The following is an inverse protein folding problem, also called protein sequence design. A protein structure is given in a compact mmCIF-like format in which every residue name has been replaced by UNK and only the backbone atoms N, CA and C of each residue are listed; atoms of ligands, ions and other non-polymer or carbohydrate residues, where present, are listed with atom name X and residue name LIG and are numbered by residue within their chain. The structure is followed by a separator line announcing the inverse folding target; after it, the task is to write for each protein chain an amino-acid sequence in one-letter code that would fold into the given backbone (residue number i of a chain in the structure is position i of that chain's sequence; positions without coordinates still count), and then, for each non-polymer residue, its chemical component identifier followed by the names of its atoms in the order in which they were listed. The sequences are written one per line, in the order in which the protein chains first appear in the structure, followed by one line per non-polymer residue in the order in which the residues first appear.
data_IF_227217465335
#
_entry.id   IF_227217465335
#
_cell.length_a   1.000
_cell.length_b   1.000
_cell.length_c   1.000
_cell.angle_alpha   90.00
_cell.angle_beta   90.00
_cell.angle_gamma   90.00
#
_symmetry.space_group_name_H-M   'P 1'
#
loop_
_entity.id
_entity.type
_entity.pdbx_description
1 polymer ?
#
# COMPACT_ATOMS: atom_id res chain seq x y z
N UNK A 1 -9.70 14.95 -32.41
CA UNK A 1 -9.63 14.44 -31.01
C UNK A 1 -8.60 15.59 -30.25
N UNK A 2 -8.78 16.41 -29.91
CA UNK A 2 -8.23 17.38 -28.44
C UNK A 2 -7.54 16.83 -28.11
N UNK A 3 -6.57 17.20 -27.84
CA UNK A 3 -5.37 16.47 -26.69
C UNK A 3 -6.08 16.80 -24.76
N UNK A 4 -5.77 15.41 -24.77
CA UNK A 4 -6.51 15.46 -23.23
C UNK A 4 -5.55 16.32 -22.26
N UNK A 5 -5.40 17.60 -22.20
CA UNK A 5 -4.82 18.03 -21.02
C UNK A 5 -3.78 17.31 -19.90
N UNK A 6 -2.76 17.06 -19.93
CA UNK A 6 -2.12 15.99 -19.02
C UNK A 6 -3.11 16.50 -17.52
N UNK A 7 -3.12 15.76 -16.15
CA UNK A 7 -4.09 15.86 -15.03
C UNK A 7 -2.84 16.93 -14.15
N UNK A 8 -3.46 17.79 -14.08
CA UNK A 8 -2.48 18.55 -12.85
C UNK A 8 -2.53 17.83 -11.48
N UNK A 9 -0.78 17.67 -11.55
CA UNK A 9 -0.32 17.62 -10.09
C UNK A 9 0.66 18.39 -9.55
N UNK A 10 0.35 17.83 -8.22
CA UNK A 10 1.52 18.74 -7.48
C UNK A 10 2.72 18.69 -7.42
N UNK A 11 4.04 18.82 -6.83
CA UNK A 11 5.43 18.45 -6.87
C UNK A 11 5.74 17.35 -6.62
N UNK A 12 4.86 16.40 -6.00
CA UNK A 12 5.11 14.85 -5.52
C UNK A 12 4.16 14.22 -6.94
N UNK A 13 3.90 14.74 -7.76
CA UNK A 13 3.32 13.64 -8.51
C UNK A 13 2.14 13.35 -8.28
N UNK A 14 1.04 14.01 -7.64
CA UNK A 14 0.37 13.70 -6.73
C UNK A 14 -1.16 14.17 -7.51
N UNK A 15 -2.21 13.40 -7.97
CA UNK A 15 -3.35 14.58 -8.01
C UNK A 15 -4.46 15.79 -6.97
N UNK A 16 -4.60 17.01 -7.13
CA UNK A 16 -4.64 17.76 -6.78
C UNK A 16 -5.96 17.18 -5.51
N UNK A 17 -5.53 17.67 -4.28
CA UNK A 17 -6.48 17.31 -3.52
C UNK A 17 -6.54 16.14 -2.49
N UNK A 18 -5.52 14.95 -3.07
CA UNK A 18 -5.47 13.73 -2.39
C UNK A 18 -4.67 13.32 -1.51
N UNK A 19 -3.54 14.43 -1.36
CA UNK A 19 -2.70 14.93 -0.38
C UNK A 19 -3.86 15.28 1.26
N UNK A 20 -4.51 16.00 0.58
CA UNK A 20 -4.93 16.52 2.00
C UNK A 20 -6.58 15.47 2.17
N UNK A 21 -6.63 14.64 1.52
CA UNK A 21 -7.78 13.42 1.89
C UNK A 21 -6.76 12.37 2.31
N UNK A 22 -5.75 11.73 1.77
CA UNK A 22 -5.17 11.25 3.04
C UNK A 22 -4.36 11.71 4.06
N UNK A 23 -4.29 13.30 4.42
CA UNK A 23 -4.24 13.51 5.80
C UNK A 23 -5.32 13.53 6.22
N UNK A 24 -6.60 13.38 6.04
CA UNK A 24 -7.89 13.19 6.50
C UNK A 24 -7.86 11.78 7.42
N UNK A 25 -7.73 10.77 6.05
CA UNK A 25 -7.42 9.27 6.74
C UNK A 25 -6.52 9.08 7.19
N UNK A 26 -5.34 9.71 7.59
CA UNK A 26 -4.31 9.27 8.61
C UNK A 26 -4.53 10.13 9.97
N UNK A 27 -5.70 10.77 9.71
CA UNK A 27 -5.81 11.60 11.38
C UNK A 27 -6.60 10.74 12.06
N UNK A 28 -7.52 9.60 11.35
CA UNK A 28 -8.66 8.71 11.86
C UNK A 28 -7.97 7.59 12.09
N UNK A 29 -6.84 7.05 11.19
CA UNK A 29 -6.39 5.98 11.94
C UNK A 29 -5.01 6.46 12.65
N UNK A 30 -4.68 7.92 12.96
CA UNK A 30 -4.30 7.88 14.24
C UNK A 30 -4.74 7.91 15.59
N UNK A 31 -6.18 8.65 15.42
CA UNK A 31 -7.01 7.81 16.74
C UNK A 31 -6.97 6.60 16.62
N UNK A 32 -7.27 5.60 16.01
CA UNK A 32 -7.11 4.38 16.10
C UNK A 32 -5.72 3.73 17.06
N UNK A 33 -5.26 4.11 16.62
CA UNK A 33 -3.58 3.99 17.02
C UNK A 33 -3.62 4.42 18.95
N UNK A 34 -4.33 5.56 18.93
CA UNK A 34 -3.82 6.67 20.07
C UNK A 34 -5.10 6.05 21.08
N UNK A 35 -6.43 4.87 20.69
CA UNK A 35 -6.95 4.13 21.39
C UNK A 35 -6.32 2.94 22.28
N UNK A 36 -6.01 1.88 20.61
CA UNK A 36 -4.87 0.95 21.05
C UNK A 36 -3.83 1.43 22.01
N UNK A 37 -3.11 2.62 22.17
CA UNK A 37 -1.93 3.26 22.61
C UNK A 37 -2.69 3.21 24.36
N UNK A 38 -3.79 3.21 24.58
CA UNK A 38 -4.80 3.35 26.06
C UNK A 38 -5.01 2.25 26.05
N UNK A 39 -5.16 1.37 25.28
CA UNK A 39 -5.85 0.06 25.89
C UNK A 39 -4.11 -0.87 26.36
N UNK A 40 -3.03 -0.21 26.02
CA UNK A 40 -1.55 -0.83 26.39
C UNK A 40 -1.36 -0.22 27.53
N UNK A 41 -2.22 1.13 27.66
CA UNK A 41 -1.81 1.58 29.28
C UNK A 41 -2.58 1.12 30.37
N UNK A 42 -3.65 0.75 30.40
CA UNK A 42 -4.40 -0.33 30.89
C UNK A 42 -3.95 -1.58 30.81
N UNK A 43 -3.60 -2.07 29.81
CA UNK A 43 -3.18 -3.56 30.41
C UNK A 43 -2.41 -3.51 28.72
N UNK A 44 -0.59 -3.79 29.17
CA UNK A 44 0.59 -3.85 28.59
C UNK A 44 0.61 -5.24 27.76
N UNK A 45 0.00 -6.03 28.37
CA UNK A 45 0.04 -7.91 27.73
C UNK A 45 -1.68 -7.81 26.75
N UNK A 46 -1.75 -7.01 26.68
CA UNK A 46 -3.29 -7.21 25.48
C UNK A 46 -2.36 -7.13 23.73
N UNK A 47 -2.34 -8.74 23.60
CA UNK A 47 -1.66 -9.11 22.75
C UNK A 47 -2.60 -8.73 21.02
N UNK A 48 -3.90 -8.80 21.14
CA UNK A 48 -5.07 -8.13 20.15
C UNK A 48 -4.48 -7.05 20.35
N UNK A 49 -4.67 -6.29 20.96
CA UNK A 49 -4.19 -4.57 20.91
C UNK A 49 -2.73 -4.22 20.35
N UNK A 50 -1.57 -5.07 20.72
CA UNK A 50 -0.10 -5.13 19.86
C UNK A 50 -0.16 -5.45 18.37
N UNK A 51 -0.74 -6.60 18.11
CA UNK A 51 -1.10 -7.06 16.50
C UNK A 51 -1.68 -5.96 15.57
N UNK A 52 -2.72 -5.04 16.26
CA UNK A 52 -3.66 -4.00 15.88
C UNK A 52 -2.53 -2.72 15.58
N UNK A 53 -2.05 -2.62 16.36
CA UNK A 53 -0.86 -1.58 16.49
C UNK A 53 -0.07 -1.88 15.10
N UNK A 54 0.69 -2.73 15.52
CA UNK A 54 1.35 -3.45 14.43
C UNK A 54 0.91 -3.39 12.90
N UNK A 55 -0.25 -3.79 12.93
CA UNK A 55 -0.98 -3.33 11.61
C UNK A 55 -1.11 -2.42 10.90
N UNK A 56 -1.51 -1.34 12.17
CA UNK A 56 -2.06 -0.08 11.15
C UNK A 56 -0.81 0.76 11.29
N UNK A 57 0.51 0.24 12.07
CA UNK A 57 1.59 1.01 11.90
C UNK A 57 2.24 0.66 10.39
N UNK A 58 2.21 -0.86 10.03
CA UNK A 58 2.92 -1.27 8.82
C UNK A 58 2.10 -0.75 7.26
N UNK A 59 0.76 0.00 7.49
CA UNK A 59 -0.45 0.36 6.91
C UNK A 59 0.56 1.75 5.91
N UNK A 60 0.83 2.30 7.72
CA UNK A 60 1.16 3.95 7.74
C UNK A 60 2.54 3.90 6.86
N UNK A 61 3.37 3.15 7.90
CA UNK A 61 4.95 2.70 6.59
C UNK A 61 4.50 2.98 5.53
N UNK A 62 4.00 1.52 4.62
CA UNK A 62 3.60 1.84 3.64
C UNK A 62 3.43 2.75 2.56
N UNK A 63 2.37 3.49 2.81
CA UNK A 63 1.43 4.16 2.13
C UNK A 63 2.36 6.19 2.30
N UNK A 64 2.97 6.35 3.86
CA UNK A 64 2.70 8.11 4.10
C UNK A 64 4.17 8.17 2.99
N UNK A 65 5.52 7.65 2.67
CA UNK A 65 6.28 7.67 2.22
C UNK A 65 5.58 8.43 0.66
N UNK A 66 5.00 7.37 -0.09
CA UNK A 66 4.26 7.67 -1.44
C UNK A 66 3.22 9.02 -1.20
N UNK A 67 2.82 9.78 -0.40
CA UNK A 67 1.94 11.05 -0.11
C UNK A 67 2.96 12.10 0.23
N UNK A 68 4.17 11.95 0.53
CA UNK A 68 5.13 13.12 0.37
C UNK A 68 5.11 12.93 2.01
N UNK A 69 4.89 11.99 2.90
CA UNK A 69 4.96 11.94 4.22
C UNK A 69 6.58 11.13 5.09
N UNK A 70 7.68 11.25 4.27
CA UNK A 70 8.96 10.48 4.58
C UNK A 70 8.88 10.35 6.27
N UNK A 71 8.86 11.17 6.80
CA UNK A 71 9.38 11.09 7.71
C UNK A 71 8.01 10.62 8.87
N UNK A 72 6.90 10.61 8.36
CA UNK A 72 5.93 9.82 9.23
C UNK A 72 6.12 8.33 8.83
N UNK A 73 6.40 7.74 7.55
CA UNK A 73 6.51 6.31 7.14
C UNK A 73 8.08 5.77 7.99
N UNK A 74 9.04 6.73 8.34
CA UNK A 74 10.04 5.77 9.11
C UNK A 74 9.34 5.93 10.68
N UNK A 75 8.21 6.81 11.29
CA UNK A 75 8.31 6.62 12.56
C UNK A 75 6.52 5.64 12.95
N UNK A 76 5.98 5.13 11.69
CA UNK A 76 5.67 4.13 11.06
C UNK A 76 6.37 2.80 11.64
N UNK A 77 7.54 2.86 10.76
CA UNK A 77 8.35 1.42 10.93
C UNK A 77 9.33 1.42 12.17
N UNK A 78 9.51 2.05 13.23
CA UNK A 78 9.82 1.77 14.44
C UNK A 78 8.74 1.41 15.31
N UNK A 79 7.56 2.23 15.33
CA UNK A 79 6.32 1.35 15.69
C UNK A 79 6.01 0.14 15.30
N UNK A 80 5.81 -0.39 14.48
CA UNK A 80 5.60 -1.68 13.46
C UNK A 80 6.81 -2.52 14.67
N UNK A 81 8.58 -2.34 14.37
CA UNK A 81 9.25 -3.41 15.05
C UNK A 81 9.07 -2.80 16.09
N UNK A 82 8.74 -1.94 17.21
CA UNK A 82 8.58 -1.97 18.00
C UNK A 82 7.74 -3.09 18.58
N UNK A 83 6.55 -2.90 18.15
CA UNK A 83 5.27 -3.87 18.39
C UNK A 83 5.60 -5.32 17.82
N UNK A 84 6.56 -5.60 16.97
CA UNK A 84 7.03 -7.02 16.68
C UNK A 84 7.80 -7.47 17.75
N UNK A 85 8.80 -6.58 18.22
CA UNK A 85 8.98 -7.09 19.57
C UNK A 85 8.85 -7.67 20.38
N UNK A 86 7.84 -6.79 20.80
CA UNK A 86 6.56 -6.78 22.12
C UNK A 86 6.01 -8.43 22.10
N UNK A 87 5.37 -8.60 21.23
CA UNK A 87 4.91 -9.77 20.85
C UNK A 87 5.74 -11.14 20.78
N UNK A 88 7.04 -10.79 20.59
CA UNK A 88 8.14 -11.85 20.67
C UNK A 88 8.70 -12.05 22.36
N UNK A 89 8.55 -11.28 22.52
CA UNK A 89 9.12 -10.90 23.97
C UNK A 89 7.48 -10.15 25.34
N UNK A 90 6.89 -11.28 25.62
CA UNK A 90 5.73 -10.97 26.03
C UNK A 90 5.71 -10.39 27.38
N UNK A 91 6.72 -10.65 28.09
CA UNK A 91 7.55 -9.82 29.87
C UNK A 91 8.18 -9.15 29.65
N UNK A 92 8.50 -8.66 29.03
CA UNK A 92 9.20 -7.40 28.70
C UNK A 92 8.69 -6.64 28.45
N UNK A 93 8.98 -5.06 29.74
CA UNK A 93 8.67 -3.88 29.15
C UNK A 93 6.68 -3.62 29.26
N UNK A 94 6.46 -4.77 29.63
CA UNK A 94 4.71 -4.75 29.85
C UNK A 94 4.39 -3.23 29.99
N UNK A 95 4.82 -2.58 31.75
CA UNK A 95 4.73 -1.54 32.22
C UNK A 95 4.78 -0.19 31.29
N UNK A 96 5.76 -0.54 30.50
CA UNK A 96 6.20 0.53 29.68
C UNK A 96 5.23 1.07 27.94
N UNK A 97 4.96 -0.31 27.78
CA UNK A 97 4.18 -0.11 26.14
C UNK A 97 3.68 0.58 26.15
N UNK A 98 2.24 0.85 26.94
CA UNK A 98 1.22 2.17 26.24
C UNK A 98 1.97 3.34 26.27
N UNK A 99 3.03 4.02 27.55
CA UNK A 99 3.75 5.02 27.03
C UNK A 99 4.43 5.25 25.79
N UNK A 100 4.84 3.77 25.42
CA UNK A 100 6.24 4.28 24.16
C UNK A 100 5.11 4.52 22.88
N UNK A 101 3.67 3.78 22.94
CA UNK A 101 2.95 3.55 21.90
C UNK A 101 2.20 4.91 21.68
N UNK A 102 1.94 5.71 23.30
CA UNK A 102 1.75 7.17 22.83
C UNK A 102 2.83 7.60 22.56
N UNK A 103 4.13 7.48 22.75
CA UNK A 103 5.43 8.50 22.42
C UNK A 103 5.06 8.54 20.67
N UNK A 104 5.03 7.27 20.21
CA UNK A 104 5.05 6.98 18.92
C UNK A 104 3.76 7.48 18.22
N UNK A 105 2.58 8.08 18.52
CA UNK A 105 1.27 8.36 18.25
C UNK A 105 1.86 10.07 17.98
N UNK A 106 1.99 10.84 19.33
CA UNK A 106 2.95 11.96 18.69
C UNK A 106 3.57 12.10 18.34
N UNK A 107 4.77 11.56 18.06
CA UNK A 107 6.15 11.75 16.72
C UNK A 107 5.10 11.71 14.95
N UNK A 108 4.39 10.86 15.01
CA UNK A 108 3.49 10.56 13.62
C UNK A 108 2.30 11.53 13.75
N UNK A 109 1.75 12.10 14.79
CA UNK A 109 1.13 13.18 14.63
C UNK A 109 1.79 14.55 14.23
N UNK A 110 3.01 14.67 14.87
CA UNK A 110 3.78 15.46 14.26
C UNK A 110 4.57 15.62 12.90
N UNK A 111 4.94 14.43 12.74
CA UNK A 111 5.47 13.88 11.07
C UNK A 111 4.13 14.13 9.63
N UNK A 112 3.21 14.03 10.54
CA UNK A 112 1.77 14.41 9.35
C UNK A 112 1.28 15.66 9.54
N UNK A 113 0.87 16.24 10.17
CA UNK A 113 0.44 17.43 10.49
C UNK A 113 1.05 18.93 11.46
N UNK A 114 2.72 18.63 11.17
CA UNK A 114 3.11 19.83 11.42
C UNK A 114 3.35 20.30 10.23
N UNK A 115 3.32 21.56 9.87
CA UNK A 115 3.35 22.07 8.41
C UNK A 115 4.28 22.40 7.88
N UNK A 116 4.79 21.13 7.12
CA UNK A 116 5.87 21.55 5.50
C UNK A 116 5.46 23.02 5.23
N UNK A 117 5.67 23.83 5.23
CA UNK A 117 5.99 25.65 5.19
C UNK A 117 6.82 25.23 3.71
N UNK A 118 5.65 24.88 2.35
CA UNK A 118 5.52 26.32 1.53
C UNK A 118 4.36 26.12 0.25
N UNK A 119 3.51 26.63 0.07
CA UNK A 119 2.86 27.22 -0.90
C UNK A 119 1.34 27.71 -0.48
N UNK A 120 0.78 29.14 -0.59
CA UNK A 120 -0.14 29.67 -0.03
C UNK A 120 -1.18 28.91 -1.22
N UNK A 121 -2.67 29.60 -0.89
CA UNK A 121 -3.94 28.80 -1.14
C UNK A 121 -4.34 29.86 -2.06
N UNK A 122 -3.98 29.30 -3.43
CA UNK A 122 -4.64 29.72 -4.30
C UNK A 122 -5.91 28.99 -4.23
N UNK A 123 -6.96 29.55 -4.02
CA UNK A 123 -8.59 29.07 -3.97
C UNK A 123 -9.09 29.39 -4.79
N UNK A 124 -9.70 27.62 -5.43
CA UNK A 124 -10.94 27.80 -6.22
C UNK A 124 -11.43 26.72 -5.19
N UNK A 125 -13.14 26.72 -5.92
CA UNK A 125 -13.46 25.67 -5.34
C UNK A 125 -14.12 24.60 -6.94
N UNK A 126 -12.69 24.04 -6.44
CA UNK A 126 -13.24 22.41 -7.32
C UNK A 126 -14.59 21.96 -6.97
N UNK A 127 -15.00 21.39 -7.98
CA UNK A 127 -16.15 20.96 -7.25
C UNK A 127 -16.16 19.32 -7.00
N UNK A 128 -16.72 18.94 -5.72
CA UNK A 128 -16.19 17.95 -5.32
C UNK A 128 -16.18 16.74 -6.53
N UNK A 129 -14.79 16.25 -6.94
CA UNK A 129 -14.79 14.70 -7.37
C UNK A 129 -16.05 13.86 -6.82
N UNK A 130 -16.75 13.76 -7.42
CA UNK A 130 -17.81 12.56 -7.28
C UNK A 130 -16.30 11.49 -7.89
N UNK A 131 -16.19 11.00 -6.97
CA UNK A 131 -15.44 9.87 -6.86
C UNK A 131 -17.53 8.34 -7.29
N UNK A 132 -17.69 8.76 -8.78
CA UNK A 132 -18.35 7.80 -9.41
C UNK A 132 -17.88 6.60 -9.30
N UNK A 133 -18.51 5.56 -8.10
CA UNK A 133 -17.97 4.11 -7.76
C UNK A 133 -17.03 3.39 -9.64
N UNK A 134 -16.41 3.11 -9.57
CA UNK A 134 -15.45 2.44 -11.09
C UNK A 134 -16.53 1.24 -11.49
N UNK A 135 -16.51 1.50 -12.33
CA UNK A 135 -17.24 0.45 -13.83
C UNK A 135 -16.02 -0.97 -13.48
N UNK A 136 -16.29 -2.25 -12.76
CA UNK A 136 -15.22 -2.83 -13.14
C UNK A 136 -15.21 -3.18 -14.51
N UNK A 137 -14.22 -4.13 -15.17
CA UNK A 137 -14.20 -4.09 -16.51
C UNK A 137 -15.40 -4.54 -17.07
N UNK A 138 -15.85 -3.94 -17.94
CA UNK A 138 -17.14 -4.45 -18.92
C UNK A 138 -16.69 -5.91 -19.42
N UNK A 139 -17.18 -7.23 -18.67
CA UNK A 139 -17.58 -8.47 -18.72
C UNK A 139 -16.63 -9.18 -20.37
N UNK A 140 -15.69 -9.09 -20.30
CA UNK A 140 -15.09 -9.54 -21.52
C UNK A 140 -13.53 -9.74 -21.85
N UNK A 141 -13.28 -8.28 -21.36
CA UNK A 141 -11.83 -7.42 -21.46
C UNK A 141 -10.67 -7.77 -20.53
N UNK A 142 -9.50 -8.72 -21.12
CA UNK A 142 -8.55 -9.33 -19.85
C UNK A 142 -7.94 -8.34 -18.70
N UNK A 143 -7.78 -8.36 -17.95
CA UNK A 143 -6.84 -7.05 -17.40
C UNK A 143 -5.13 -6.93 -17.63
N UNK A 144 -4.67 -5.46 -17.56
CA UNK A 144 -3.29 -5.53 -18.08
C UNK A 144 -2.68 -5.52 -16.74
N UNK A 145 -3.18 -5.33 -15.90
CA UNK A 145 -2.57 -5.05 -14.45
C UNK A 145 -3.44 -5.25 -13.53
N UNK A 146 -2.91 -6.70 -12.57
CA UNK A 146 -3.64 -6.84 -11.54
C UNK A 146 -3.06 -6.09 -10.32
N UNK A 147 -3.76 -5.46 -9.54
CA UNK A 147 -3.27 -5.09 -7.88
C UNK A 147 -3.63 -5.96 -6.74
N UNK A 148 -3.23 -6.39 -6.13
CA UNK A 148 -3.79 -6.97 -4.76
C UNK A 148 -2.26 -6.69 -3.70
N UNK A 149 -3.29 -5.91 -2.97
CA UNK A 149 -3.01 -4.28 -1.82
C UNK A 149 -3.92 -4.21 -0.94
N UNK A 150 -3.61 -4.37 0.43
CA UNK A 150 -4.45 -4.23 1.34
C UNK A 150 -4.69 -3.05 2.40
N UNK A 151 -3.73 -2.23 1.92
CA UNK A 151 -3.53 -0.75 1.88
C UNK A 151 -4.44 0.56 1.12
N UNK A 152 -5.82 0.42 1.53
CA UNK A 152 -6.78 1.25 1.10
C UNK A 152 -6.42 2.60 0.15
N UNK A 153 -5.55 3.50 0.65
CA UNK A 153 -4.86 4.39 0.41
C UNK A 153 -4.29 4.47 -0.49
N UNK A 154 -2.84 3.22 -0.90
CA UNK A 154 -2.10 2.92 -1.49
C UNK A 154 -2.57 2.33 -2.93
N UNK A 155 -3.29 1.57 -2.67
CA UNK A 155 -4.18 0.94 -3.86
C UNK A 155 -4.97 1.80 -4.66
N UNK A 156 -5.70 2.82 -3.80
CA UNK A 156 -6.30 3.94 -4.45
C UNK A 156 -5.51 4.66 -5.16
N UNK A 157 -4.14 5.32 -4.83
CA UNK A 157 -3.41 6.05 -5.49
C UNK A 157 -2.46 5.38 -6.63
N UNK A 158 -2.49 3.80 -6.68
CA UNK A 158 -2.01 2.94 -7.76
C UNK A 158 -2.64 3.12 -9.00
N UNK A 159 -4.50 2.34 -8.51
CA UNK A 159 -5.30 2.52 -9.10
C UNK A 159 -5.58 3.64 -9.87
N UNK A 160 -5.49 4.90 -9.14
CA UNK A 160 -6.08 6.38 -9.85
C UNK A 160 -5.23 6.47 -11.00
N UNK A 161 -3.52 6.30 -10.63
CA UNK A 161 -2.35 6.18 -11.91
C UNK A 161 -2.91 5.40 -12.77
N UNK A 162 -3.13 4.55 -12.76
CA UNK A 162 -3.75 3.33 -13.78
C UNK A 162 -4.39 3.73 -14.78
N UNK A 163 -5.91 4.22 -14.04
CA UNK A 163 -6.84 4.79 -14.97
C UNK A 163 -6.53 5.90 -15.80
N UNK A 164 -5.93 6.62 -14.95
CA UNK A 164 -5.32 7.79 -15.68
C UNK A 164 -4.13 7.80 -16.80
N UNK A 165 -3.72 6.56 -16.84
CA UNK A 165 -2.46 6.41 -18.02
C UNK A 165 -3.72 4.80 -19.17
N UNK A 166 -4.80 4.93 -18.92
CA UNK A 166 -5.68 3.93 -19.65
C UNK A 166 -4.99 2.06 -19.42
N UNK A 167 -4.78 2.30 -18.34
CA UNK A 167 -4.95 0.45 -18.05
C UNK A 167 -6.14 -0.01 -17.66
N UNK A 168 -6.57 -1.06 -18.42
CA UNK A 168 -6.99 -2.02 -17.99
C UNK A 168 -6.42 -2.76 -16.27
N UNK A 169 -7.53 -2.79 -15.43
CA UNK A 169 -7.18 -3.39 -14.08
C UNK A 169 -7.98 -3.99 -13.19
N UNK A 170 -7.95 -4.59 -12.05
CA UNK A 170 -7.82 -5.48 -11.33
C UNK A 170 -7.97 -5.40 -10.06
N UNK A 171 -8.62 -4.87 -8.85
CA UNK A 171 -8.23 -4.97 -7.27
C UNK A 171 -8.65 -5.63 -6.55
N UNK A 172 -7.97 -6.36 -5.97
CA UNK A 172 -8.15 -7.38 -4.45
C UNK A 172 -7.21 -6.80 -3.65
N UNK A 173 -8.06 -6.80 -2.34
CA UNK A 173 -7.87 -7.01 -0.94
C UNK A 173 -7.03 -7.64 -0.29
N UNK A 174 -6.83 -8.72 -0.57
CA UNK A 174 -6.59 -9.93 0.35
C UNK A 174 -6.07 -11.01 -0.42
N UNK A 175 -4.92 -11.53 0.04
CA UNK A 175 -4.54 -12.78 -0.72
C UNK A 175 -5.19 -14.04 -0.87
N UNK A 176 -5.61 -14.13 -0.15
CA UNK A 176 -6.83 -15.75 -0.85
C UNK A 176 -7.60 -15.25 -1.94
N UNK A 177 -8.82 -14.52 -1.28
CA UNK A 177 -9.70 -13.89 -2.16
C UNK A 177 -8.92 -13.88 -3.81
N UNK A 178 -7.38 -12.96 -3.57
CA UNK A 178 -7.26 -12.90 -4.92
C UNK A 178 -6.31 -14.18 -5.68
N UNK A 179 -5.59 -15.25 -4.70
CA UNK A 179 -5.71 -16.39 -5.33
C UNK A 179 -6.82 -17.27 -5.64
N UNK A 180 -7.79 -17.11 -5.61
CA UNK A 180 -9.02 -17.89 -5.98
C UNK A 180 -9.52 -17.57 -7.01
N UNK A 181 -9.47 -15.97 -7.28
CA UNK A 181 -10.39 -16.09 -8.57
C UNK A 181 -8.90 -15.66 -9.22
N UNK A 182 -7.08 -15.21 -9.12
CA UNK A 182 -6.43 -15.81 -9.88
C UNK A 182 -6.61 -17.06 -10.90
N UNK A 183 -6.84 -17.95 -10.04
CA UNK A 183 -6.70 -19.14 -10.47
C UNK A 183 -7.76 -19.65 -11.51
N UNK A 184 -8.99 -18.99 -11.56
CA UNK A 184 -9.59 -18.92 -13.06
C UNK A 184 -10.37 -18.28 -13.82
N UNK A 185 -9.49 -17.06 -13.31
CA UNK A 185 -9.13 -15.77 -14.20
C UNK A 185 -9.00 -16.55 -15.73
N UNK A 186 -9.82 -15.90 -16.55
CA UNK A 186 -9.33 -15.71 -18.11
C UNK A 186 -7.93 -14.76 -18.26
N UNK A 187 -6.86 -15.04 -18.96
CA UNK A 187 -5.73 -14.49 -19.51
C UNK A 187 -5.29 -13.77 -21.40
N UNK A 188 -4.97 -12.94 -21.27
CA UNK A 188 -4.53 -13.25 -22.90
C UNK A 188 -3.64 -14.32 -23.45
N UNK A 189 -2.98 -15.27 -22.64
CA UNK A 189 -2.32 -16.38 -22.62
C UNK A 189 -1.17 -15.88 -22.89
N UNK A 190 0.23 -16.64 -22.74
CA UNK A 190 1.37 -16.95 -22.59
C UNK A 190 2.47 -16.22 -22.96
N UNK A 191 1.88 -15.14 -24.19
CA UNK A 191 2.47 -14.36 -25.22
C UNK A 191 2.21 -12.82 -24.69
N UNK A 192 1.14 -12.56 -23.69
CA UNK A 192 1.31 -11.16 -22.65
C UNK A 192 0.73 -11.83 -21.79
N UNK A 193 1.17 -12.21 -20.72
CA UNK A 193 0.45 -12.73 -19.31
C UNK A 193 0.14 -11.50 -19.12
N UNK A 194 -0.79 -11.19 -17.84
CA UNK A 194 -1.09 -10.07 -16.97
C UNK A 194 0.18 -9.74 -16.32
N UNK A 195 0.53 -8.15 -15.97
CA UNK A 195 1.11 -7.81 -14.94
C UNK A 195 0.59 -7.97 -13.64
N UNK A 196 0.88 -8.84 -12.51
CA UNK A 196 0.60 -9.12 -11.45
C UNK A 196 1.37 -8.18 -10.41
N UNK A 197 0.91 -6.95 -9.65
CA UNK A 197 1.53 -6.09 -8.28
C UNK A 197 0.92 -6.88 -7.17
N UNK A 198 1.65 -7.87 -6.28
CA UNK A 198 1.21 -8.03 -5.46
C UNK A 198 2.13 -8.01 -4.11
N UNK A 199 1.06 -7.84 -2.82
CA UNK A 199 1.55 -7.47 -1.80
C UNK A 199 2.58 -8.53 -1.30
N UNK A 200 3.56 -8.15 -0.45
CA UNK A 200 4.20 -9.90 -0.04
C UNK A 200 3.33 -9.74 1.43
N UNK A 201 3.09 -8.77 2.22
CA UNK A 201 2.65 -8.57 3.51
C UNK A 201 1.06 -8.88 3.51
N UNK A 202 0.33 -9.37 2.89
CA UNK A 202 -1.53 -9.24 2.76
C UNK A 202 -1.92 -10.05 3.75
N UNK A 203 -3.20 -9.82 4.52
CA UNK A 203 -4.06 -10.50 5.46
C UNK A 203 -4.38 -12.12 4.67
N UNK A 204 -4.75 -12.76 5.58
CA UNK A 204 -5.03 -14.34 5.19
C UNK A 204 -3.92 -15.41 4.90
N UNK A 205 -3.75 -14.69 3.36
CA UNK A 205 -2.78 -15.52 3.00
C UNK A 205 -1.83 -14.45 2.10
N UNK A 206 -0.08 -14.77 2.45
CA UNK A 206 1.00 -14.22 2.11
C UNK A 206 1.00 -14.21 0.73
N UNK A 207 1.86 -12.91 0.15
CA UNK A 207 2.04 -12.58 -1.20
C UNK A 207 3.13 -13.95 -2.16
N UNK A 208 4.43 -14.47 -1.39
CA UNK A 208 4.78 -15.05 -1.21
C UNK A 208 4.14 -16.55 -1.28
N UNK A 209 3.36 -17.02 -0.56
CA UNK A 209 2.00 -18.60 -0.32
C UNK A 209 1.37 -17.74 -2.15
N UNK A 210 0.83 -16.67 -2.00
CA UNK A 210 0.03 -16.44 -3.65
C UNK A 210 1.22 -17.16 -4.56
N UNK A 211 2.35 -16.39 -4.40
CA UNK A 211 3.32 -16.60 -6.14
C UNK A 211 3.68 -17.90 -5.54
N UNK A 212 3.79 -18.76 -5.24
CA UNK A 212 3.70 -20.73 -5.02
C UNK A 212 3.06 -21.42 -5.86
N UNK A 213 1.99 -20.99 -4.94
CA UNK A 213 0.94 -21.40 -5.15
C UNK A 213 0.20 -21.37 -7.07
N UNK A 214 0.59 -20.10 -7.24
CA UNK A 214 0.38 -19.51 -8.95
C UNK A 214 1.51 -20.34 -9.84
N UNK A 215 2.45 -20.60 -9.53
CA UNK A 215 3.67 -21.06 -10.19
C UNK A 215 3.20 -22.70 -10.62
N UNK A 216 2.25 -23.30 -8.99
CA UNK A 216 2.38 -24.50 -9.55
C UNK A 216 1.31 -24.43 -9.98
N UNK A 217 0.36 -23.85 -9.81
CA UNK A 217 -0.98 -24.43 -10.45
C UNK A 217 -1.43 -24.15 -11.78
N UNK A 218 -0.88 -22.59 -12.11
CA UNK A 218 -0.75 -21.44 -13.02
C UNK A 218 0.16 -21.05 -13.84
N UNK A 219 1.59 -21.90 -14.10
CA UNK A 219 2.55 -21.69 -14.69
C UNK A 219 2.89 -20.66 -15.65
N UNK A 220 3.30 -19.05 -15.68
CA UNK A 220 3.68 -18.46 -16.55
C UNK A 220 2.63 -17.43 -16.72
N UNK A 221 1.19 -18.25 -16.02
CA UNK A 221 -0.11 -17.36 -16.68
C UNK A 221 0.14 -15.47 -16.03
N UNK A 222 0.62 -15.41 -15.06
CA UNK A 222 0.67 -13.93 -14.74
C UNK A 222 2.44 -13.69 -14.24
N UNK A 223 2.97 -12.64 -14.79
CA UNK A 223 4.02 -12.04 -14.70
C UNK A 223 4.23 -11.03 -13.29
N UNK A 224 4.57 -11.78 -11.76
CA UNK A 224 4.70 -11.22 -10.92
C UNK A 224 5.56 -10.14 -10.76
N UNK A 225 4.94 -9.01 -9.65
CA UNK A 225 5.97 -8.10 -9.36
C UNK A 225 5.54 -7.82 -7.99
N UNK A 226 6.40 -7.92 -7.27
CA UNK A 226 6.05 -8.01 -5.63
C UNK A 226 6.14 -6.44 -5.15
N UNK A 227 5.26 -5.81 -4.27
CA UNK A 227 5.54 -4.85 -3.44
C UNK A 227 5.75 -5.08 -2.09
N UNK A 228 6.51 -3.96 -1.51
CA UNK A 228 6.90 -4.55 0.21
C UNK A 228 7.49 -3.52 0.52
N UNK A 229 7.15 -3.44 2.20
CA UNK A 229 8.06 -2.34 2.48
C UNK A 229 9.41 -3.09 3.41
N UNK A 230 9.62 -4.08 3.12
CA UNK A 230 10.71 -5.23 3.17
C UNK A 230 12.05 -5.05 2.14
N UNK A 231 13.04 -4.49 2.44
CA UNK A 231 13.62 -3.48 0.98
C UNK A 231 15.09 -4.74 1.64
N UNK A 232 15.20 -5.88 2.52
CA UNK A 232 16.36 -5.95 2.20
C UNK A 232 17.31 -6.58 0.92
N UNK A 233 17.92 -7.14 0.59
CA UNK A 233 18.70 -7.68 -0.31
C UNK A 233 18.40 -9.03 -0.33
N UNK A 234 18.35 -9.56 1.09
CA UNK A 234 18.39 -11.00 1.13
C UNK A 234 16.69 -11.54 0.45
N UNK A 235 15.67 -10.17 1.09
CA UNK A 235 13.91 -10.98 0.82
C UNK A 235 13.83 -10.05 -1.20
N UNK A 236 14.46 -9.37 -1.17
CA UNK A 236 14.64 -8.96 -3.08
C UNK A 236 14.94 -10.67 -3.70
N UNK A 237 16.15 -10.98 -3.11
CA UNK A 237 16.83 -12.00 -3.86
C UNK A 237 16.05 -13.26 -3.64
N UNK A 238 15.54 -13.87 -2.63
CA UNK A 238 14.11 -14.75 -2.43
C UNK A 238 12.95 -15.06 -3.71
N UNK A 239 12.76 -13.97 -3.92
CA UNK A 239 11.19 -13.84 -4.98
C UNK A 239 11.80 -13.86 -6.05
N UNK A 240 13.19 -12.68 -6.80
CA UNK A 240 13.78 -13.53 -7.80
C UNK A 240 14.22 -14.61 -8.15
N UNK A 241 14.94 -15.28 -7.45
CA UNK A 241 15.20 -16.58 -7.30
C UNK A 241 13.91 -17.38 -7.59
N UNK A 242 13.50 -17.08 -7.01
CA UNK A 242 11.97 -18.20 -6.84
C UNK A 242 10.86 -17.77 -8.42
N UNK A 243 11.30 -16.54 -8.64
CA UNK A 243 10.90 -16.49 -10.68
C UNK A 243 10.25 -15.48 -10.62
N UNK A 244 9.88 -14.57 -9.74
CA UNK A 244 9.44 -13.01 -9.99
C UNK A 244 10.04 -12.45 -10.64
N UNK A 245 9.34 -11.40 -11.28
CA UNK A 245 10.16 -10.29 -12.59
C UNK A 245 10.29 -9.48 -11.84
N UNK A 246 10.31 -8.80 -10.55
CA UNK A 246 11.10 -7.73 -10.18
C UNK A 246 10.51 -7.30 -8.88
N UNK A 247 10.62 -6.12 -8.28
CA UNK A 247 10.62 -5.88 -6.75
C UNK A 247 9.87 -4.11 -6.91
N UNK A 248 9.22 -3.85 -5.62
CA UNK A 248 8.54 -2.33 -5.87
C UNK A 248 8.83 -2.06 -4.16
N UNK A 249 10.11 -1.74 -3.83
CA UNK A 249 9.90 -1.23 -2.26
C UNK A 249 9.20 0.19 -2.05
N UNK A 250 8.32 -0.13 -0.87
CA UNK A 250 7.39 0.78 -0.26
C UNK A 250 8.36 1.47 0.72
N UNK A 251 7.84 2.72 0.83
CA UNK A 251 7.32 3.92 0.34
C UNK A 251 7.55 4.27 -1.13
N UNK A 252 6.68 4.21 -2.28
CA UNK A 252 6.89 4.38 -3.70
C UNK A 252 6.80 5.44 -3.99
N UNK A 253 6.86 6.43 -5.40
CA UNK A 253 6.43 7.53 -5.49
C UNK A 253 5.57 6.95 -6.86
N UNK A 254 4.50 7.53 -6.67
CA UNK A 254 3.20 7.01 -7.96
C UNK A 254 4.17 7.27 -8.95
N UNK A 255 4.90 8.19 -9.55
CA UNK A 255 5.69 8.51 -11.06
C UNK A 255 6.18 7.75 -10.90
N UNK A 256 7.00 7.54 -10.19
CA UNK A 256 8.11 6.17 -10.41
C UNK A 256 7.53 4.41 -10.17
N UNK A 257 6.74 4.76 -10.25
CA UNK A 257 5.66 3.39 -10.01
C UNK A 257 4.89 2.88 -11.00
N UNK A 258 4.20 3.98 -11.98
CA UNK A 258 3.33 3.94 -13.26
C UNK A 258 4.55 3.83 -14.04
N UNK A 259 6.18 4.54 -14.39
CA UNK A 259 6.76 4.24 -15.04
C UNK A 259 7.49 2.78 -15.27
N UNK A 260 7.89 2.54 -14.30
CA UNK A 260 8.20 1.12 -14.01
C UNK A 260 6.85 -0.09 -14.31
N UNK A 261 6.05 0.60 -14.47
CA UNK A 261 5.14 -0.64 -14.57
C UNK A 261 4.71 -0.34 -15.79
N UNK A 262 4.90 0.54 -16.82
CA UNK A 262 4.49 0.81 -18.57
C UNK A 262 5.73 0.23 -19.07
N UNK A 263 7.13 0.27 -18.64
CA UNK A 263 8.34 -0.81 -18.91
C UNK A 263 7.70 -2.60 -19.17
N UNK A 264 7.27 -2.59 -17.78
CA UNK A 264 7.05 -4.27 -17.29
C UNK A 264 5.69 -4.24 -18.00
N UNK A 265 4.60 -3.64 -18.13
CA UNK A 265 3.39 -4.23 -19.57
C UNK A 265 4.38 -4.09 -20.99
N UNK A 266 5.06 -3.33 -21.28
CA UNK A 266 6.16 -3.43 -22.55
C UNK A 266 4.97 -1.96 -23.55
N UNK A 267 4.54 -1.35 -23.00
CA UNK A 267 4.12 0.17 -23.79
C UNK A 267 5.25 1.09 -23.73
#
# INVERSE_FOLDING_TARGET
MEPVSPPQVDDFGLPPGVRDEYLQGARDQLGTIAELAERLIASGDDTAAIEALRRDAHRLRGSAGSFGFPQASVVAAELEEAAKHWLEHPGNGIADRGQAARGYVRRLAAALFTKQSAATPVAAPSPPISLAAPSPPQSGDVPEVIVVEDDDTLAELLTFGLEARGYRYVLFRNGREALDQLKVMETRGAERPPLLLLDVDLPALDGYSVFEALTQDCPGKFRVVFTTVHGSETEQLRGLEAGAMDYMVKPMSLRVALEKIRRWVGR
#
